data_IF_998812329682
#
_entry.id   IF_998812329682
#
_cell.length_a   1.000
_cell.length_b   1.000
_cell.length_c   1.000
_cell.angle_alpha   90.00
_cell.angle_beta   90.00
_cell.angle_gamma   90.00
#
_symmetry.space_group_name_H-M   'P 1'
#
loop_
_entity.id
_entity.type
_entity.pdbx_description
1 polymer ?
#
# COMPACT_ATOMS: atom_id res chain seq x y z
N UNK A 1 48.60 31.57 -10.52
CA UNK A 1 48.30 31.71 -11.52
C UNK A 1 46.76 30.73 -11.74
N UNK A 2 45.50 31.49 -12.19
CA UNK A 2 44.32 31.15 -11.98
C UNK A 2 44.07 30.78 -14.11
N UNK A 3 44.11 29.53 -13.76
CA UNK A 3 43.68 29.10 -15.68
C UNK A 3 42.11 29.56 -15.62
N UNK A 4 42.47 30.25 -16.64
CA UNK A 4 40.88 31.15 -17.25
C UNK A 4 40.57 29.96 -18.03
N UNK A 5 39.38 29.43 -17.85
CA UNK A 5 38.67 28.64 -18.56
C UNK A 5 37.70 29.31 -19.95
N UNK A 6 38.08 29.31 -20.93
CA UNK A 6 37.49 29.91 -21.94
C UNK A 6 36.23 29.04 -21.96
N UNK A 7 35.04 29.62 -22.37
CA UNK A 7 33.77 29.05 -22.67
C UNK A 7 33.65 28.54 -23.92
N UNK A 8 33.00 27.28 -23.97
CA UNK A 8 33.30 26.36 -25.01
C UNK A 8 32.51 27.12 -26.09
N UNK A 9 32.31 27.12 -27.50
CA UNK A 9 31.84 27.77 -28.55
C UNK A 9 30.79 26.75 -28.73
N UNK A 10 29.83 27.24 -29.08
CA UNK A 10 28.24 26.49 -29.72
C UNK A 10 28.83 25.41 -30.98
N UNK A 11 29.55 25.32 -32.01
CA UNK A 11 29.99 24.32 -32.64
C UNK A 11 30.17 22.86 -31.60
N UNK A 12 31.31 23.27 -30.87
CA UNK A 12 32.32 22.15 -29.73
C UNK A 12 31.22 22.01 -28.95
N UNK A 13 29.50 22.65 -28.33
CA UNK A 13 29.02 22.06 -27.51
C UNK A 13 27.92 20.92 -28.07
N UNK A 14 27.59 21.27 -29.71
CA UNK A 14 27.28 20.57 -30.68
C UNK A 14 28.02 19.07 -30.87
N UNK A 15 29.21 19.22 -31.01
CA UNK A 15 30.41 18.10 -31.32
C UNK A 15 30.15 16.93 -30.26
N UNK A 16 30.25 17.75 -29.14
CA UNK A 16 30.37 16.68 -27.68
C UNK A 16 28.77 16.76 -27.49
N UNK A 17 27.72 16.79 -27.64
CA UNK A 17 26.60 16.01 -27.66
C UNK A 17 26.45 15.30 -28.43
N UNK A 18 27.30 15.29 -29.87
CA UNK A 18 27.01 13.89 -30.89
C UNK A 18 28.11 12.64 -30.12
N UNK A 19 29.28 13.27 -29.71
CA UNK A 19 30.19 12.35 -28.95
C UNK A 19 29.28 11.56 -27.85
N UNK A 20 28.81 12.18 -27.30
CA UNK A 20 27.84 11.73 -26.20
C UNK A 20 27.07 10.66 -26.64
N UNK A 21 26.12 11.22 -27.41
CA UNK A 21 25.55 10.38 -28.16
C UNK A 21 26.21 8.99 -28.58
N UNK A 22 26.59 8.93 -29.65
CA UNK A 22 27.59 7.42 -29.89
C UNK A 22 28.15 6.97 -29.44
N UNK A 23 28.94 7.59 -28.06
CA UNK A 23 29.25 6.40 -26.80
C UNK A 23 27.80 5.67 -25.52
N UNK A 24 26.54 6.12 -25.90
CA UNK A 24 25.50 5.50 -25.48
C UNK A 24 25.17 4.28 -26.10
N UNK A 25 25.05 5.01 -27.57
CA UNK A 25 24.62 3.99 -28.87
C UNK A 25 25.87 2.85 -28.96
N UNK A 26 26.72 2.91 -28.56
CA UNK A 26 27.95 2.02 -28.56
C UNK A 26 27.64 1.24 -27.54
N UNK A 27 27.69 2.01 -26.47
CA UNK A 27 27.75 1.48 -25.17
C UNK A 27 26.31 0.18 -25.25
N UNK A 28 25.12 0.62 -25.64
CA UNK A 28 24.11 -0.34 -25.69
C UNK A 28 24.03 -1.37 -26.65
N UNK A 29 25.05 -1.40 -27.92
CA UNK A 29 25.08 -2.56 -28.61
C UNK A 29 25.92 -3.26 -27.91
N UNK A 30 26.90 -3.12 -26.94
CA UNK A 30 27.69 -3.94 -26.23
C UNK A 30 27.18 -4.87 -25.44
N UNK A 31 26.24 -3.77 -24.42
CA UNK A 31 25.37 -4.75 -23.66
C UNK A 31 24.36 -5.28 -23.94
N UNK A 32 24.18 -5.46 -24.86
CA UNK A 32 23.29 -6.23 -25.63
C UNK A 32 23.90 -7.69 -26.08
N UNK A 33 24.65 -7.48 -26.55
CA UNK A 33 25.62 -8.68 -27.21
C UNK A 33 25.68 -9.66 -25.63
N UNK A 34 26.57 -9.15 -25.05
CA UNK A 34 27.34 -9.34 -23.62
C UNK A 34 26.16 -10.21 -23.08
N UNK A 35 24.71 -9.94 -22.90
CA UNK A 35 23.57 -10.76 -22.42
C UNK A 35 23.20 -11.63 -23.61
N UNK A 36 23.05 -11.83 -24.80
CA UNK A 36 22.86 -12.89 -25.69
C UNK A 36 24.27 -13.98 -25.92
N UNK A 37 25.70 -13.94 -25.96
CA UNK A 37 26.78 -14.68 -25.50
C UNK A 37 26.20 -15.61 -24.54
N UNK A 38 26.18 -15.23 -22.96
CA UNK A 38 25.88 -15.85 -22.17
C UNK A 38 24.44 -16.99 -22.10
N UNK A 39 23.63 -16.40 -22.88
CA UNK A 39 22.36 -17.77 -23.25
C UNK A 39 22.57 -18.44 -24.03
N UNK A 40 23.70 -18.81 -24.69
CA UNK A 40 23.62 -20.03 -26.09
C UNK A 40 24.71 -20.86 -25.08
N UNK A 41 24.97 -21.22 -24.17
CA UNK A 41 25.95 -22.11 -23.48
C UNK A 41 25.62 -22.80 -22.26
N UNK A 42 24.50 -22.52 -22.06
CA UNK A 42 23.61 -23.32 -20.76
C UNK A 42 22.47 -23.72 -21.05
N UNK A 43 22.20 -25.67 -21.50
CA UNK A 43 21.69 -26.22 -21.47
C UNK A 43 20.43 -26.74 -20.72
N UNK A 44 20.47 -25.89 -19.80
CA UNK A 44 19.02 -26.28 -19.03
C UNK A 44 18.49 -25.33 -18.01
N UNK A 45 17.29 -24.45 -18.68
CA UNK A 45 16.48 -23.66 -17.81
C UNK A 45 15.35 -23.22 -18.58
N UNK A 46 14.09 -24.45 -18.39
CA UNK A 46 12.85 -23.93 -18.36
C UNK A 46 12.83 -22.55 -17.74
N UNK A 47 12.79 -21.61 -17.92
CA UNK A 47 11.55 -20.47 -17.40
C UNK A 47 10.63 -20.06 -18.17
N UNK A 48 9.31 -20.48 -17.43
CA UNK A 48 8.05 -20.20 -18.34
C UNK A 48 8.06 -18.94 -17.65
N UNK A 49 7.93 -17.57 -18.40
CA UNK A 49 7.55 -16.89 -18.34
C UNK A 49 6.41 -16.19 -19.32
N UNK A 50 4.71 -16.52 -19.16
CA UNK A 50 3.32 -16.19 -19.63
C UNK A 50 2.77 -16.81 -18.68
N UNK A 51 2.07 -15.71 -17.76
CA UNK A 51 1.15 -16.02 -17.28
C UNK A 51 -0.09 -15.24 -18.07
N UNK A 52 -0.71 -16.43 -18.67
CA UNK A 52 -1.84 -17.17 -19.46
C UNK A 52 -2.55 -16.89 -18.81
N UNK A 53 -3.98 -16.30 -19.14
CA UNK A 53 -5.00 -16.10 -18.22
C UNK A 53 -6.08 -17.25 -19.09
N UNK A 54 -6.40 -18.24 -18.37
CA UNK A 54 -7.12 -19.36 -19.14
C UNK A 54 -8.10 -19.88 -17.45
N UNK A 55 -9.08 -19.67 -17.81
CA UNK A 55 -10.08 -20.33 -16.72
C UNK A 55 -10.26 -21.66 -16.30
N UNK A 56 -10.76 -21.97 -15.13
CA UNK A 56 -11.65 -23.27 -15.56
C UNK A 56 -11.67 -24.63 -15.76
N UNK A 57 -11.31 -25.46 -15.57
CA UNK A 57 -11.89 -26.91 -15.44
C UNK A 57 -11.74 -27.92 -14.50
N UNK A 58 -12.96 -28.15 -13.67
CA UNK A 58 -12.85 -29.60 -12.94
C UNK A 58 -12.73 -30.69 -13.93
N UNK A 59 -11.51 -31.86 -13.05
CA UNK A 59 -11.66 -33.01 -13.46
C UNK A 59 -11.00 -33.54 -12.36
N UNK A 60 -11.63 -34.76 -11.55
CA UNK A 60 -11.38 -35.70 -11.10
C UNK A 60 -10.82 -37.11 -11.90
N UNK A 61 -8.81 -37.25 -11.23
CA UNK A 61 -8.66 -38.46 -11.19
C UNK A 61 -7.50 -38.70 -10.25
N UNK A 62 -7.72 -39.72 -9.69
CA UNK A 62 -6.51 -40.03 -8.92
C UNK A 62 -5.67 -41.14 -8.98
N UNK A 63 -4.84 -40.93 -9.58
CA UNK A 63 -3.51 -41.67 -10.07
C UNK A 63 -2.20 -42.07 -8.96
N UNK A 64 -2.01 -43.12 -8.87
CA UNK A 64 -1.33 -43.72 -7.94
C UNK A 64 0.74 -43.64 -8.22
N UNK A 65 1.04 -43.23 -7.08
CA UNK A 65 2.56 -43.77 -6.89
C UNK A 65 3.58 -43.46 -7.54
N UNK A 66 4.36 -42.36 -7.17
CA UNK A 66 5.43 -42.29 -7.21
C UNK A 66 6.49 -41.77 -6.10
N UNK A 67 7.52 -42.39 -5.38
CA UNK A 67 8.38 -42.29 -4.72
C UNK A 67 9.22 -40.68 -4.97
N UNK A 68 9.28 -40.10 -3.73
CA UNK A 68 10.19 -38.47 -3.90
C UNK A 68 11.77 -39.32 -3.31
N UNK A 69 12.76 -39.38 -4.34
CA UNK A 69 14.23 -39.89 -4.61
C UNK A 69 14.69 -38.53 -3.24
N UNK A 70 15.28 -39.07 -1.87
CA UNK A 70 15.81 -37.82 -1.33
C UNK A 70 17.45 -37.17 -2.10
N UNK A 71 17.56 -36.27 -1.61
CA UNK A 71 18.61 -35.96 -2.31
C UNK A 71 18.12 -35.23 -3.79
N UNK A 72 18.37 -33.99 -3.37
CA UNK A 72 18.43 -32.20 -4.22
C UNK A 72 18.63 -31.31 -3.82
N UNK A 73 20.12 -31.17 -3.05
CA UNK A 73 20.17 -29.51 -3.50
C UNK A 73 19.78 -28.64 -2.70
N UNK A 74 19.51 -27.89 -1.90
CA UNK A 74 19.58 -26.53 -1.09
C UNK A 74 19.99 -25.75 -2.27
N UNK A 75 19.15 -24.95 -3.15
CA UNK A 75 19.35 -23.74 -3.82
C UNK A 75 18.87 -22.46 -2.83
N UNK A 76 20.68 -22.49 -1.74
CA UNK A 76 20.22 -20.88 -1.55
C UNK A 76 20.36 -19.73 -2.15
N UNK A 77 18.90 -19.22 -2.45
CA UNK A 77 18.65 -18.37 -3.07
C UNK A 77 19.07 -16.75 -2.45
N UNK A 78 19.93 -16.91 -2.31
CA UNK A 78 20.69 -15.48 -1.73
C UNK A 78 19.76 -14.61 -2.15
N UNK A 79 19.32 -13.57 -1.94
CA UNK A 79 18.34 -12.70 -2.23
C UNK A 79 19.84 -11.60 -3.11
N UNK A 80 19.83 -10.78 -4.30
CA UNK A 80 20.20 -10.35 -4.87
C UNK A 80 19.92 -8.72 -4.48
N UNK A 81 21.02 -8.67 -3.06
CA UNK A 81 21.11 -7.65 -2.42
C UNK A 81 21.53 -6.81 -3.21
N UNK A 82 21.99 -6.42 -4.26
CA UNK A 82 22.56 -5.33 -5.43
C UNK A 82 21.69 -4.67 -6.43
N UNK A 83 20.55 -5.47 -6.35
CA UNK A 83 19.35 -4.96 -7.56
C UNK A 83 18.31 -4.89 -6.17
N UNK A 84 18.21 -5.33 -4.68
CA UNK A 84 17.41 -4.50 -3.66
C UNK A 84 17.52 -3.12 -3.65
N UNK A 85 19.35 -2.89 -2.66
CA UNK A 85 19.63 -1.94 -3.00
C UNK A 85 19.21 -0.83 -4.24
N UNK A 86 19.56 -1.07 -5.17
CA UNK A 86 19.67 -0.03 -6.21
C UNK A 86 18.34 0.42 -6.60
N UNK A 87 17.17 -0.83 -5.82
CA UNK A 87 15.57 -0.33 -6.55
C UNK A 87 15.47 0.65 -5.24
N UNK A 88 15.40 0.44 -3.87
CA UNK A 88 15.66 1.36 -2.80
C UNK A 88 16.51 2.58 -3.31
N UNK A 89 17.73 2.61 -3.84
CA UNK A 89 18.17 3.71 -4.35
C UNK A 89 17.39 4.89 -5.09
N UNK A 90 16.69 3.66 -6.32
CA UNK A 90 16.00 4.29 -7.46
C UNK A 90 14.76 4.86 -6.75
N UNK A 91 13.73 4.11 -5.85
CA UNK A 91 12.17 4.36 -5.42
C UNK A 91 13.06 5.61 -4.22
N UNK A 92 14.16 5.81 -3.52
CA UNK A 92 14.42 7.59 -2.97
C UNK A 92 14.94 8.45 -3.76
N UNK A 93 15.75 7.67 -5.07
CA UNK A 93 15.71 8.96 -5.86
C UNK A 93 14.35 9.87 -6.51
N UNK A 94 13.34 9.07 -6.59
CA UNK A 94 12.24 9.46 -7.55
C UNK A 94 11.67 10.08 -6.48
N UNK A 95 11.15 9.79 -5.08
CA UNK A 95 10.90 10.62 -4.11
C UNK A 95 11.63 11.82 -3.92
N UNK A 96 12.59 11.57 -3.76
CA UNK A 96 13.64 13.05 -3.89
C UNK A 96 13.00 14.24 -5.08
N UNK A 97 12.75 13.15 -6.33
CA UNK A 97 12.42 14.11 -7.33
C UNK A 97 11.42 14.37 -6.93
N UNK A 98 10.09 13.99 -6.95
CA UNK A 98 8.97 14.06 -6.96
C UNK A 98 8.42 15.22 -5.71
N UNK A 99 9.55 15.28 -4.13
CA UNK A 99 9.40 16.19 -3.43
C UNK A 99 9.81 17.89 -3.38
N UNK A 100 10.75 17.57 -4.43
CA UNK A 100 11.52 18.76 -5.37
C UNK A 100 10.49 19.72 -6.37
N UNK A 101 9.79 18.74 -6.92
CA UNK A 101 8.47 19.40 -7.50
C UNK A 101 7.32 19.92 -6.40
N UNK A 102 6.92 19.28 -5.53
CA UNK A 102 6.27 19.78 -4.64
C UNK A 102 6.75 20.83 -4.04
N UNK A 103 8.12 21.15 -3.76
CA UNK A 103 8.13 22.57 -3.35
C UNK A 103 8.03 23.76 -4.10
N UNK A 104 7.97 23.20 -5.38
CA UNK A 104 8.39 24.87 -6.51
C UNK A 104 6.52 25.08 -6.92
N UNK A 105 5.63 24.15 -6.42
CA UNK A 105 4.55 25.11 -6.32
C UNK A 105 4.05 25.33 -5.57
N UNK A 106 5.07 25.39 -4.13
CA UNK A 106 4.74 26.32 -2.91
C UNK A 106 5.53 27.87 -3.40
N UNK A 107 6.51 28.02 -3.96
CA UNK A 107 7.20 29.23 -4.49
C UNK A 107 5.90 30.41 -5.26
N UNK A 108 4.93 29.68 -5.83
CA UNK A 108 3.81 30.36 -6.80
C UNK A 108 2.58 30.78 -5.40
N UNK A 109 2.67 30.03 -4.54
CA UNK A 109 2.08 30.28 -3.41
C UNK A 109 2.54 31.16 -2.79
N UNK A 110 3.61 31.16 -2.57
CA UNK A 110 4.45 32.48 -1.29
C UNK A 110 4.40 33.63 -2.02
N UNK A 111 4.56 33.72 -3.14
CA UNK A 111 4.61 35.33 -4.61
C UNK A 111 3.31 35.59 -4.05
N UNK A 112 2.20 34.94 -4.53
CA UNK A 112 0.79 35.41 -4.17
C UNK A 112 0.43 35.69 -3.07
N UNK A 113 1.26 35.19 -1.77
CA UNK A 113 1.02 35.53 -0.17
C UNK A 113 2.05 37.06 0.37
N UNK A 114 3.21 36.75 -0.43
CA UNK A 114 3.58 38.28 -0.30
C UNK A 114 3.28 39.55 -1.15
N UNK A 115 2.85 39.43 -2.16
CA UNK A 115 2.21 40.41 -3.10
C UNK A 115 0.59 40.81 -1.81
N UNK A 116 0.11 39.89 -1.68
CA UNK A 116 -1.05 40.24 -0.65
C UNK A 116 -0.39 41.06 0.50
N UNK A 117 0.86 40.92 1.17
CA UNK A 117 0.96 41.74 2.66
C UNK A 117 1.91 42.77 1.95
N UNK A 118 2.18 43.20 0.76
CA UNK A 118 2.88 44.33 0.26
C UNK A 118 1.49 45.07 0.15
N UNK A 119 0.66 45.96 1.24
CA UNK A 119 -0.29 46.73 1.14
C UNK A 119 0.56 48.30 0.79
N UNK A 120 0.76 48.17 -0.48
CA UNK A 120 1.21 49.18 -0.55
C UNK A 120 0.01 50.68 -0.94
N UNK A 121 0.11 51.70 -0.71
CA UNK A 121 -1.19 52.28 -0.68
C UNK A 121 -1.71 52.59 -1.98
N UNK A 122 -2.77 52.83 -2.75
CA UNK A 122 -3.17 52.52 -3.94
C UNK A 122 -2.93 54.06 -4.58
N UNK A 123 -2.42 55.11 -3.71
CA UNK A 123 -2.14 56.50 -4.84
C UNK A 123 -0.69 56.05 -5.15
N UNK A 124 0.17 55.07 -4.69
CA UNK A 124 1.91 54.33 -5.24
C UNK A 124 1.50 53.97 -6.15
N UNK A 125 0.42 52.67 -6.48
CA UNK A 125 0.48 52.46 -7.11
C UNK A 125 -0.01 53.23 -8.60
N UNK A 126 1.26 53.79 -9.10
CA UNK A 126 0.90 55.11 -10.05
C UNK A 126 -0.36 54.40 -11.35
N UNK A 127 -0.80 54.96 -11.62
CA UNK A 127 -1.79 55.16 -13.13
C UNK A 127 -1.65 54.09 -13.94
N UNK A 128 -2.09 53.24 -13.89
CA UNK A 128 -1.74 51.67 -14.72
C UNK A 128 -3.15 51.36 -14.86
N UNK A 129 -4.31 51.00 -13.29
CA UNK A 129 -5.58 50.78 -13.05
C UNK A 129 -6.51 50.98 -12.80
N UNK A 130 -7.38 51.60 -13.53
CA UNK A 130 -8.35 52.74 -13.21
C UNK A 130 -9.44 51.64 -12.62
N UNK A 131 -10.29 51.53 -11.79
CA UNK A 131 -11.56 51.04 -11.20
C UNK A 131 -11.63 49.61 -10.99
N UNK A 132 -11.37 49.53 -9.85
CA UNK A 132 -11.83 48.64 -8.93
C UNK A 132 -12.52 48.97 -8.34
N UNK A 133 -14.35 49.49 -8.26
CA UNK A 133 -15.07 49.82 -7.76
C UNK A 133 -16.26 48.80 -8.20
N UNK A 134 -16.87 48.08 -6.82
CA UNK A 134 -18.20 46.97 -7.28
C UNK A 134 -18.86 46.30 -8.29
N UNK A 135 -18.45 45.01 -8.04
CA UNK A 135 -19.44 44.05 -8.08
C UNK A 135 -19.35 43.85 -9.95
N UNK A 136 -18.71 44.13 -10.85
CA UNK A 136 -18.93 43.04 -11.84
C UNK A 136 -17.38 42.67 -12.00
N UNK A 137 -17.44 41.07 -12.32
CA UNK A 137 -16.52 40.06 -12.46
C UNK A 137 -14.96 40.50 -12.79
N UNK A 138 -13.95 40.14 -12.30
CA UNK A 138 -12.74 40.01 -13.04
C UNK A 138 -12.61 39.49 -14.33
N UNK A 139 -12.65 40.67 -15.51
CA UNK A 139 -12.54 40.20 -16.85
C UNK A 139 -11.20 39.87 -17.08
N UNK A 140 -10.57 38.92 -16.55
CA UNK A 140 -8.89 38.05 -16.28
C UNK A 140 -9.18 37.59 -18.45
N UNK A 141 -9.72 37.45 -18.47
CA UNK A 141 -9.91 36.79 -19.69
C UNK A 141 -10.45 37.93 -20.95
N UNK A 142 -9.44 38.65 -21.76
CA UNK A 142 -9.78 39.57 -22.80
C UNK A 142 -11.24 39.14 -23.47
N UNK A 143 -11.71 37.71 -24.03
CA UNK A 143 -12.38 37.25 -24.39
C UNK A 143 -14.10 37.66 -23.70
N UNK A 144 -13.91 37.84 -22.78
CA UNK A 144 -15.27 38.03 -21.75
C UNK A 144 -15.41 39.75 -22.21
N UNK A 145 -14.82 40.26 -22.11
CA UNK A 145 -14.71 42.07 -22.66
C UNK A 145 -15.56 42.18 -24.15
N UNK A 146 -15.62 41.55 -25.11
CA UNK A 146 -15.81 41.67 -26.29
C UNK A 146 -17.22 41.37 -26.80
N UNK A 147 -17.59 39.98 -25.37
CA UNK A 147 -19.24 39.28 -25.41
C UNK A 147 -20.43 40.35 -24.92
N UNK A 148 -19.82 41.49 -24.45
CA UNK A 148 -20.47 42.21 -23.62
C UNK A 148 -21.37 42.96 -24.91
N UNK A 149 -22.54 43.58 -24.57
CA UNK A 149 -23.30 44.17 -25.86
C UNK A 149 -22.78 45.99 -25.22
N UNK A 150 -22.15 46.61 -27.05
CA UNK A 150 -21.37 48.04 -26.28
C UNK A 150 -22.21 48.71 -26.16
N UNK A 151 -24.08 48.68 -26.18
CA UNK A 151 -24.52 49.86 -25.54
C UNK A 151 -24.89 49.75 -24.01
N UNK A 152 -24.29 48.84 -23.32
CA UNK A 152 -24.53 48.96 -22.24
C UNK A 152 -23.01 49.29 -21.25
N UNK A 153 -21.34 49.63 -22.19
CA UNK A 153 -20.27 50.09 -21.39
C UNK A 153 -20.62 51.07 -21.18
N UNK A 154 -19.81 51.43 -20.09
CA UNK A 154 -19.44 52.97 -19.80
C UNK A 154 -17.96 53.54 -21.30
N UNK A 155 -17.91 54.84 -21.48
CA UNK A 155 -17.33 55.52 -22.36
C UNK A 155 -15.90 55.12 -22.25
N UNK A 156 -15.02 54.48 -21.36
CA UNK A 156 -13.50 54.10 -20.97
C UNK A 156 -13.88 52.86 -21.66
N UNK A 157 -14.58 51.75 -20.96
CA UNK A 157 -15.08 50.11 -21.20
C UNK A 157 -15.31 50.27 -22.23
N UNK A 158 -15.69 51.14 -23.33
CA UNK A 158 -16.39 51.15 -25.30
C UNK A 158 -14.56 51.36 -25.63
N UNK A 159 -13.88 52.61 -24.89
CA UNK A 159 -12.80 52.36 -25.24
C UNK A 159 -11.46 51.54 -25.39
N UNK A 160 -11.66 50.55 -24.67
CA UNK A 160 -10.75 49.36 -24.30
C UNK A 160 -11.90 47.94 -25.57
N UNK A 161 -12.51 48.10 -25.22
CA UNK A 161 -13.57 46.99 -26.58
C UNK A 161 -13.10 47.56 -27.79
N UNK A 162 -13.18 48.99 -28.17
CA UNK A 162 -12.59 49.27 -29.25
C UNK A 162 -11.03 49.28 -29.83
N UNK A 163 -10.30 49.16 -28.55
CA UNK A 163 -8.67 49.01 -28.76
C UNK A 163 -8.35 47.23 -29.03
N UNK A 164 -9.28 46.73 -27.91
CA UNK A 164 -9.03 45.30 -27.82
C UNK A 164 -9.52 44.84 -29.49
N UNK A 165 -10.40 45.25 -29.60
CA UNK A 165 -10.86 44.83 -31.49
C UNK A 165 -10.26 44.89 -32.67
N UNK A 166 -9.95 46.19 -32.71
CA UNK A 166 -8.49 46.88 -33.66
C UNK A 166 -7.41 45.91 -33.30
N UNK A 167 -6.98 45.65 -31.87
CA UNK A 167 -5.93 44.76 -31.54
C UNK A 167 -5.96 43.32 -31.97
N UNK A 168 -6.98 42.94 -32.15
CA UNK A 168 -7.33 41.64 -32.38
C UNK A 168 -7.77 41.38 -33.89
N UNK A 169 -8.03 42.51 -35.00
CA UNK A 169 -7.63 42.52 -36.33
C UNK A 169 -6.54 42.79 -36.67
N UNK A 170 -5.61 43.50 -36.17
CA UNK A 170 -4.50 43.99 -37.10
C UNK A 170 -3.34 42.63 -36.72
N UNK A 171 -3.60 42.23 -34.78
CA UNK A 171 -3.08 41.01 -34.10
C UNK A 171 -3.36 39.86 -34.97
N UNK A 172 -4.17 39.09 -35.81
CA UNK A 172 -5.39 38.26 -35.63
C UNK A 172 -4.30 36.89 -36.03
N UNK A 173 -3.23 36.88 -37.14
CA UNK A 173 -2.84 35.69 -36.94
C UNK A 173 -1.79 35.64 -35.75
N UNK A 174 -1.25 36.39 -34.87
CA UNK A 174 -0.93 36.03 -33.67
C UNK A 174 -1.65 35.40 -32.36
N UNK A 175 -2.85 36.17 -32.51
CA UNK A 175 -4.11 35.54 -31.88
C UNK A 175 -4.28 34.18 -32.39
N UNK A 176 -4.54 33.79 -33.24
CA UNK A 176 -4.91 32.45 -33.77
C UNK A 176 -3.54 31.77 -33.59
N UNK A 177 -2.32 31.89 -33.40
CA UNK A 177 -1.37 31.15 -33.12
C UNK A 177 -1.39 31.03 -31.30
N UNK A 178 -1.15 32.13 -30.86
CA UNK A 178 -1.61 32.11 -29.20
C UNK A 178 -2.61 31.16 -29.01
N UNK A 179 -3.64 31.29 -29.68
CA UNK A 179 -4.77 30.21 -29.47
C UNK A 179 -4.40 28.85 -29.51
N UNK A 180 -4.16 28.35 -30.42
CA UNK A 180 -3.72 27.27 -30.92
C UNK A 180 -2.50 26.55 -29.96
N UNK A 181 -1.56 27.61 -29.53
CA UNK A 181 -1.30 27.47 -28.26
C UNK A 181 -1.04 26.79 -27.12
N UNK A 182 -2.35 27.67 -26.36
CA UNK A 182 -3.22 27.49 -25.26
C UNK A 182 -3.87 26.01 -25.11
N UNK A 183 -4.57 25.82 -26.53
CA UNK A 183 -5.00 24.78 -27.00
C UNK A 183 -4.24 23.54 -26.87
N UNK A 184 -3.14 23.64 -27.54
CA UNK A 184 -2.15 22.54 -27.52
C UNK A 184 -1.74 21.69 -26.09
N UNK A 185 -1.42 23.17 -25.12
CA UNK A 185 -1.03 22.95 -24.01
C UNK A 185 -2.08 22.45 -23.10
N UNK A 186 -2.98 22.83 -23.26
CA UNK A 186 -4.78 22.23 -22.87
C UNK A 186 -4.60 21.02 -22.80
N UNK A 187 -4.66 20.60 -24.19
CA UNK A 187 -5.07 19.20 -24.81
C UNK A 187 -3.63 18.14 -24.31
N UNK A 188 -2.44 18.46 -24.61
CA UNK A 188 -1.47 17.98 -23.77
C UNK A 188 -1.91 17.55 -22.00
N UNK A 189 -2.41 18.88 -20.98
CA UNK A 189 -2.58 18.28 -20.02
C UNK A 189 -3.18 17.15 -19.34
N UNK A 190 -4.45 17.80 -20.63
CA UNK A 190 -5.91 16.93 -20.72
C UNK A 190 -5.22 15.34 -21.00
N UNK A 191 -4.54 15.49 -21.86
CA UNK A 191 -4.09 13.76 -22.23
C UNK A 191 -3.26 13.45 -21.00
N UNK A 192 -2.26 13.62 -20.09
CA UNK A 192 -1.59 13.66 -18.59
C UNK A 192 -2.54 13.39 -17.75
N UNK A 193 -3.56 14.20 -17.83
CA UNK A 193 -4.33 14.34 -16.56
C UNK A 193 -5.46 12.61 -17.06
N UNK A 194 -5.60 12.51 -18.05
CA UNK A 194 -6.54 11.35 -18.26
C UNK A 194 -5.21 9.81 -17.89
N UNK A 195 -3.98 9.76 -18.59
CA UNK A 195 -3.15 8.87 -18.27
C UNK A 195 -2.67 8.43 -16.71
N UNK A 196 -2.67 9.66 -15.71
CA UNK A 196 -2.53 9.64 -14.53
C UNK A 196 -4.08 9.45 -14.00
N UNK A 197 -5.35 9.49 -14.35
CA UNK A 197 -6.09 8.89 -13.70
C UNK A 197 -6.48 7.38 -14.30
N UNK A 198 -6.34 6.95 -15.09
CA UNK A 198 -5.94 5.67 -15.53
C UNK A 198 -5.44 4.65 -14.63
N UNK A 199 -3.82 5.15 -14.46
CA UNK A 199 -3.30 4.95 -13.84
C UNK A 199 -3.73 4.77 -12.64
N UNK A 200 -3.92 5.77 -11.96
CA UNK A 200 -4.65 6.00 -10.40
C UNK A 200 -5.57 4.86 -10.04
N UNK A 201 -6.42 4.78 -11.30
CA UNK A 201 -7.56 3.84 -11.07
C UNK A 201 -7.05 2.28 -10.97
N UNK A 202 -6.23 2.13 -12.00
CA UNK A 202 -5.39 0.75 -11.57
C UNK A 202 -5.02 0.35 -10.60
N UNK A 203 -4.41 1.32 -9.72
CA UNK A 203 -3.23 0.91 -8.72
C UNK A 203 -4.39 1.30 -7.56
N UNK A 204 -5.53 1.99 -7.42
CA UNK A 204 -6.61 2.02 -6.17
C UNK A 204 -7.32 0.34 -6.45
N UNK A 205 -7.49 -0.05 -7.69
CA UNK A 205 -7.57 -1.52 -7.91
C UNK A 205 -7.08 -2.88 -7.02
N UNK A 206 -5.83 -2.27 -7.43
CA UNK A 206 -4.78 -3.69 -6.90
C UNK A 206 -4.30 -3.28 -5.56
N UNK A 207 -4.69 -2.29 -4.77
CA UNK A 207 -4.85 -2.07 -3.47
C UNK A 207 -5.87 -2.45 -3.03
N UNK A 208 -6.96 -2.72 -3.42
CA UNK A 208 -8.29 -3.06 -2.72
C UNK A 208 -8.18 -4.69 -3.00
N UNK A 209 -7.63 -4.93 -3.98
CA UNK A 209 -7.55 -5.99 -4.20
C UNK A 209 -6.07 -6.69 -2.87
N UNK A 210 -5.22 -6.57 -2.79
CA UNK A 210 -4.30 -6.32 -1.64
C UNK A 210 -5.08 -6.57 -0.56
N UNK A 211 -5.96 -5.73 -0.13
CA UNK A 211 -6.26 -5.21 1.27
C UNK A 211 -7.27 -6.66 1.33
N UNK A 212 -8.11 -7.29 0.26
CA UNK A 212 -8.67 -8.29 0.27
C UNK A 212 -8.03 -9.10 0.62
N UNK A 213 -7.13 -9.78 0.05
CA UNK A 213 -6.60 -10.96 -0.22
C UNK A 213 -6.02 -11.25 1.85
N UNK A 214 -5.06 -10.03 2.17
CA UNK A 214 -4.78 -9.91 3.22
C UNK A 214 -6.06 -10.24 4.30
N UNK A 215 -7.19 -9.65 4.31
CA UNK A 215 -8.65 -9.62 5.34
C UNK A 215 -8.98 -11.16 5.17
N UNK A 216 -8.63 -11.84 3.99
CA UNK A 216 -8.92 -13.69 3.41
C UNK A 216 -7.81 -14.53 4.05
N UNK A 217 -6.48 -14.11 3.88
CA UNK A 217 -5.43 -14.80 4.79
C UNK A 217 -5.70 -14.62 6.54
N UNK A 218 -6.10 -13.30 7.05
CA UNK A 218 -6.51 -13.21 8.41
C UNK A 218 -7.52 -14.37 8.84
N UNK A 219 -8.73 -13.80 7.89
CA UNK A 219 -9.79 -15.29 8.09
C UNK A 219 -9.35 -16.67 8.48
N UNK A 220 -8.84 -17.22 7.71
CA UNK A 220 -8.20 -18.22 7.20
C UNK A 220 -7.20 -18.65 8.39
N UNK A 221 -6.37 -18.18 8.91
CA UNK A 221 -5.69 -17.98 9.58
C UNK A 221 -6.13 -18.27 11.26
N UNK A 222 -7.03 -17.99 11.34
CA UNK A 222 -8.38 -17.88 12.85
C UNK A 222 -8.90 -18.94 12.56
N UNK A 223 -9.68 -19.30 11.26
CA UNK A 223 -10.25 -20.61 10.75
C UNK A 223 -9.04 -21.67 11.16
N UNK A 224 -8.06 -21.92 11.01
CA UNK A 224 -6.92 -22.79 11.44
C UNK A 224 -6.80 -22.33 12.47
N UNK A 225 -6.82 -21.92 13.12
CA UNK A 225 -6.16 -22.35 14.84
C UNK A 225 -7.51 -22.72 15.83
N UNK A 226 -8.64 -22.27 15.26
CA UNK A 226 -10.15 -23.09 15.76
C UNK A 226 -9.82 -24.09 15.66
N UNK A 227 -9.52 -24.36 14.28
CA UNK A 227 -9.47 -26.13 14.01
C UNK A 227 -8.40 -26.92 15.23
N UNK A 228 -7.34 -26.38 14.97
CA UNK A 228 -6.30 -26.79 15.79
C UNK A 228 -6.34 -26.84 17.23
N UNK A 229 -7.36 -25.78 17.93
CA UNK A 229 -7.75 -25.64 19.17
C UNK A 229 -8.28 -27.05 19.41
N UNK A 230 -9.62 -27.42 19.08
CA UNK A 230 -9.96 -28.33 18.70
C UNK A 230 -9.82 -29.19 18.63
N UNK A 231 -8.99 -29.87 17.70
CA UNK A 231 -8.35 -31.11 17.57
C UNK A 231 -7.19 -31.64 18.77
N UNK A 232 -7.00 -30.62 19.47
CA UNK A 232 -5.90 -30.05 21.04
C UNK A 232 -6.52 -30.59 21.75
N UNK A 233 -7.57 -30.04 22.10
CA UNK A 233 -8.61 -30.60 22.90
C UNK A 233 -9.04 -31.97 22.91
N UNK A 234 -9.29 -32.32 21.67
CA UNK A 234 -10.11 -33.46 21.86
C UNK A 234 -9.07 -34.62 21.82
N UNK A 235 -7.22 -34.46 21.16
CA UNK A 235 -6.48 -35.35 21.59
C UNK A 235 -6.26 -34.80 23.10
N UNK A 236 -5.96 -34.16 24.29
CA UNK A 236 -5.71 -34.18 26.00
C UNK A 236 -7.54 -34.94 26.01
N UNK A 237 -8.55 -34.91 25.71
CA UNK A 237 -9.64 -35.71 26.17
C UNK A 237 -9.43 -37.22 26.23
N UNK A 238 -8.88 -37.47 24.92
CA UNK A 238 -8.43 -38.65 24.40
C UNK A 238 -7.23 -39.58 25.00
N UNK A 239 -6.27 -38.80 25.81
CA UNK A 239 -4.70 -39.38 26.51
C UNK A 239 -5.44 -39.67 27.85
N UNK A 240 -5.02 -41.10 27.74
CA UNK A 240 -5.10 -41.79 29.04
C UNK A 240 -4.18 -41.23 30.19
N UNK A 241 -4.70 -41.42 31.44
CA UNK A 241 -4.24 -41.00 32.92
C UNK A 241 -2.38 -41.22 32.80
N UNK A 242 -1.69 -42.32 32.02
CA UNK A 242 -0.81 -43.52 32.33
C UNK A 242 0.36 -42.53 31.02
N UNK A 243 -0.13 -41.92 30.17
CA UNK A 243 1.26 -41.52 29.35
C UNK A 243 1.62 -40.24 28.89
N UNK A 244 1.07 -38.72 29.72
CA UNK A 244 2.32 -38.01 29.30
C UNK A 244 2.36 -36.92 30.70
N UNK A 245 3.34 -36.44 30.81
CA UNK A 245 3.43 -35.11 31.56
C UNK A 245 3.24 -34.04 31.06
N UNK A 246 2.18 -33.14 30.76
CA UNK A 246 1.41 -31.86 30.72
C UNK A 246 2.29 -31.03 31.17
N UNK A 247 3.20 -30.11 30.28
CA UNK A 247 3.79 -28.61 30.09
C UNK A 247 2.22 -27.40 30.01
N UNK A 248 2.12 -26.06 31.04
CA UNK A 248 1.51 -25.26 30.44
C UNK A 248 1.02 -25.40 29.12
N UNK A 249 1.96 -24.95 28.08
CA UNK A 249 2.17 -24.60 26.19
C UNK A 249 1.02 -26.17 25.78
N UNK A 250 1.09 -27.44 26.43
CA UNK A 250 0.37 -28.11 26.29
C UNK A 250 -1.21 -28.19 26.13
N UNK A 251 -1.74 -27.57 26.85
CA UNK A 251 -3.00 -26.76 27.29
C UNK A 251 -3.45 -25.92 26.04
N UNK A 252 -4.80 -26.30 25.50
CA UNK A 252 -5.27 -25.70 24.91
C UNK A 252 -5.76 -24.28 25.02
N UNK A 253 -5.39 -23.23 24.75
CA UNK A 253 -5.52 -21.90 25.37
C UNK A 253 -6.42 -21.20 24.12
N UNK A 254 -7.68 -20.41 25.12
CA UNK A 254 -9.04 -19.86 24.03
C UNK A 254 -8.37 -18.64 23.17
N UNK A 255 -6.60 -18.46 23.09
CA UNK A 255 -5.96 -17.39 22.36
C UNK A 255 -5.52 -17.32 21.04
N UNK A 256 -5.27 -16.92 20.85
CA UNK A 256 -4.24 -16.97 18.97
C UNK A 256 -3.34 -17.12 19.03
N UNK A 257 -2.38 -16.74 20.41
CA UNK A 257 -0.73 -17.13 20.83
C UNK A 257 -0.44 -18.32 20.69
N UNK A 258 -1.57 -19.06 21.39
CA UNK A 258 -1.36 -20.35 22.07
C UNK A 258 -1.32 -21.32 20.72
N UNK A 259 -2.20 -21.37 19.72
CA UNK A 259 -2.21 -21.80 18.49
C UNK A 259 -1.13 -22.12 17.53
N UNK A 260 -0.12 -20.86 17.62
CA UNK A 260 1.18 -20.59 16.82
C UNK A 260 2.29 -22.05 16.85
N UNK A 261 1.99 -23.20 17.39
CA UNK A 261 2.23 -24.78 17.52
C UNK A 261 2.44 -25.28 16.63
N UNK A 262 1.55 -25.08 15.57
CA UNK A 262 1.85 -25.93 14.41
C UNK A 262 2.04 -25.65 13.65
N UNK A 263 2.43 -23.55 12.96
CA UNK A 263 3.12 -23.42 12.14
C UNK A 263 4.70 -23.42 12.07
N UNK A 264 4.94 -23.82 13.62
CA UNK A 264 6.36 -23.81 13.96
C UNK A 264 7.44 -24.93 13.39
N UNK A 265 8.49 -24.55 12.96
CA UNK A 265 9.66 -25.78 12.95
C UNK A 265 9.89 -26.41 13.62
N UNK A 266 10.39 -27.51 13.86
CA UNK A 266 10.73 -28.36 15.12
C UNK A 266 12.31 -27.73 16.21
N UNK A 267 12.70 -26.58 15.39
CA UNK A 267 13.38 -26.24 16.24
C UNK A 267 13.36 -25.06 17.20
N UNK A 268 12.30 -24.48 16.88
CA UNK A 268 11.53 -22.84 17.44
C UNK A 268 11.30 -23.20 18.64
N UNK A 269 11.81 -22.28 19.88
CA UNK A 269 11.55 -22.11 21.00
C UNK A 269 9.72 -22.34 21.36
N UNK A 270 9.17 -23.19 22.73
CA UNK A 270 8.26 -23.20 22.46
C UNK A 270 7.22 -21.73 22.63
N UNK A 271 6.16 -21.76 22.52
CA UNK A 271 5.34 -20.30 23.28
C UNK A 271 5.55 -19.85 23.73
N UNK A 272 5.77 -18.72 24.71
CA UNK A 272 5.68 -18.27 26.08
C UNK A 272 4.27 -17.88 26.02
N UNK A 273 3.46 -18.06 26.75
CA UNK A 273 2.42 -17.82 26.76
C UNK A 273 2.19 -16.86 28.07
N UNK A 274 1.90 -16.28 28.08
CA UNK A 274 2.22 -14.87 29.63
C UNK A 274 0.61 -14.60 29.56
N UNK A 275 0.43 -14.51 31.00
CA UNK A 275 -1.25 -14.42 31.75
C UNK A 275 -2.07 -13.16 31.27
N UNK A 276 -0.88 -12.02 30.59
CA UNK A 276 -1.49 -10.92 30.48
C UNK A 276 -2.25 -11.39 29.03
N UNK A 277 -1.73 -12.12 27.99
CA UNK A 277 -2.25 -12.40 26.74
C UNK A 277 -3.67 -12.74 26.35
N UNK A 278 -3.47 -13.46 27.73
CA UNK A 278 -5.44 -14.25 28.39
C UNK A 278 -6.29 -13.24 28.97
N UNK A 279 -6.65 -11.90 27.83
CA UNK A 279 -7.33 -10.86 28.28
C UNK A 279 -8.52 -11.33 27.93
N UNK A 280 -9.72 -10.74 28.27
CA UNK A 280 -11.27 -11.16 27.68
C UNK A 280 -11.24 -10.88 26.30
N UNK A 281 -10.39 -9.89 25.72
CA UNK A 281 -10.78 -9.22 24.13
C UNK A 281 -10.42 -10.25 23.27
N UNK A 282 -8.84 -10.43 23.94
CA UNK A 282 -8.23 -11.76 22.90
C UNK A 282 -9.25 -13.05 22.62
N UNK A 283 -9.35 -13.30 23.93
CA UNK A 283 -10.00 -14.54 23.87
C UNK A 283 -11.44 -14.51 23.25
N UNK A 284 -12.16 -13.44 23.48
CA UNK A 284 -13.50 -12.71 22.38
C UNK A 284 -13.25 -13.10 20.86
N UNK A 285 -11.97 -12.41 20.59
CA UNK A 285 -11.87 -12.09 19.05
C UNK A 285 -11.06 -13.66 18.92
N UNK A 286 -10.65 -14.52 19.50
CA UNK A 286 -10.56 -15.50 19.27
C UNK A 286 -11.93 -16.70 19.14
N UNK A 287 -12.88 -16.72 20.11
CA UNK A 287 -13.75 -17.59 20.31
C UNK A 287 -15.12 -17.11 19.37
N UNK A 288 -15.23 -16.26 19.60
CA UNK A 288 -16.09 -15.14 18.77
C UNK A 288 -15.98 -14.57 17.30
N UNK A 289 -15.60 -15.32 16.01
CA UNK A 289 -15.62 -13.88 15.19
C UNK A 289 -16.74 -12.87 15.15
N UNK A 290 -16.34 -11.91 14.79
CA UNK A 290 -17.19 -10.67 14.65
C UNK A 290 -18.34 -10.62 13.28
N UNK A 291 -19.36 -11.72 13.64
CA UNK A 291 -19.91 -11.93 12.83
C UNK A 291 -21.72 -11.47 12.84
N UNK A 292 -22.45 -10.74 11.92
CA UNK A 292 -23.57 -9.96 11.88
C UNK A 292 -24.06 -10.71 13.20
N UNK A 293 -24.99 -9.91 14.04
CA UNK A 293 -25.63 -9.68 15.39
C UNK A 293 -26.35 -10.48 14.89
N UNK A 294 -27.04 -11.39 14.55
CA UNK A 294 -28.22 -12.10 14.23
C UNK A 294 -28.42 -13.04 15.62
N UNK A 295 -30.15 -13.00 16.01
CA UNK A 295 -30.66 -13.73 17.12
C UNK A 295 -30.10 -15.14 17.25
N UNK A 296 -29.67 -15.96 15.91
CA UNK A 296 -28.94 -17.05 16.17
C UNK A 296 -27.66 -16.70 16.30
N UNK A 297 -27.08 -15.98 15.55
CA UNK A 297 -25.36 -15.97 16.37
C UNK A 297 -24.89 -15.28 17.66
N UNK A 298 -26.14 -14.51 17.99
CA UNK A 298 -25.92 -14.89 19.57
C UNK A 298 -26.06 -15.81 20.29
N UNK A 299 -26.88 -17.05 20.13
CA UNK A 299 -27.64 -18.10 20.71
C UNK A 299 -26.28 -18.83 20.65
N UNK A 300 -25.69 -19.27 18.98
CA UNK A 300 -24.35 -19.60 18.57
C UNK A 300 -22.79 -19.23 19.92
N UNK A 301 -22.90 -18.15 19.92
CA UNK A 301 -21.88 -17.26 20.94
C UNK A 301 -22.07 -17.88 22.06
N UNK A 302 -23.09 -17.67 23.12
CA UNK A 302 -23.41 -17.75 24.37
C UNK A 302 -23.08 -19.39 24.59
N UNK A 303 -23.64 -20.33 23.51
CA UNK A 303 -22.77 -21.89 23.44
C UNK A 303 -21.57 -21.75 23.12
N UNK A 304 -20.70 -21.36 22.69
CA UNK A 304 -19.75 -21.57 22.62
C UNK A 304 -18.59 -21.04 23.62
N UNK A 305 -19.24 -19.91 24.25
CA UNK A 305 -18.62 -19.72 25.74
C UNK A 305 -19.12 -20.36 26.47
N UNK A 306 -20.60 -20.83 26.67
CA UNK A 306 -20.85 -21.90 27.57
C UNK A 306 -19.80 -23.31 27.77
N UNK A 307 -19.61 -23.77 26.74
CA UNK A 307 -19.06 -24.97 26.18
C UNK A 307 -17.01 -24.94 26.89
N UNK A 308 -16.48 -23.90 26.17
CA UNK A 308 -15.52 -23.58 26.81
C UNK A 308 -15.15 -23.13 28.09
N UNK A 309 -16.38 -22.14 28.75
CA UNK A 309 -16.31 -22.58 30.62
C UNK A 309 -16.41 -23.50 31.02
N UNK A 310 -17.32 -24.76 30.49
CA UNK A 310 -17.55 -26.12 31.23
C UNK A 310 -15.94 -26.98 30.69
N UNK A 311 -15.36 -26.30 29.93
CA UNK A 311 -13.57 -27.39 29.58
C UNK A 311 -12.92 -26.73 30.47
N UNK A 312 -13.32 -25.46 31.30
CA UNK A 312 -11.65 -24.71 31.89
C UNK A 312 -12.27 -23.84 33.37
N UNK A 313 -13.53 -25.30 33.54
CA UNK A 313 -14.36 -25.25 35.25
C UNK A 313 -13.00 -25.52 35.96
N UNK A 314 -13.15 -24.58 37.11
CA UNK A 314 -12.00 -24.23 37.97
C UNK A 314 -11.87 -26.43 38.54
N UNK A 315 -12.79 -26.93 39.40
CA UNK A 315 -13.12 -28.11 39.85
C UNK A 315 -13.09 -29.11 38.88
N UNK A 316 -13.28 -29.09 37.99
CA UNK A 316 -13.34 -30.50 36.88
C UNK A 316 -12.14 -30.44 36.25
N UNK A 317 -11.46 -29.02 35.93
CA UNK A 317 -10.03 -29.03 35.63
C UNK A 317 -9.22 -29.42 36.56
N UNK A 318 -9.10 -28.68 37.56
CA UNK A 318 -7.98 -29.78 38.41
C UNK A 318 -8.39 -31.00 38.84
N UNK A 319 -9.50 -31.59 38.88
CA UNK A 319 -9.39 -32.76 38.78
C UNK A 319 -9.58 -34.07 38.11
N UNK A 320 -9.22 -33.58 36.90
CA UNK A 320 -8.89 -33.97 35.36
C UNK A 320 -7.73 -34.13 34.97
N UNK A 321 -6.71 -32.78 35.02
CA UNK A 321 -5.79 -32.35 34.62
C UNK A 321 -4.49 -32.30 35.09
N UNK A 322 -4.96 -31.10 36.44
CA UNK A 322 -3.71 -31.01 37.12
C UNK A 322 -2.92 -32.06 38.21
N UNK A 323 -3.22 -33.06 37.87
CA UNK A 323 -1.93 -34.45 38.14
C UNK A 323 -1.42 -34.68 37.45
N UNK A 324 -1.65 -34.47 36.28
CA UNK A 324 -0.77 -34.53 34.86
C UNK A 324 0.46 -33.41 34.32
N UNK A 325 -0.05 -32.03 35.19
CA UNK A 325 0.61 -31.35 34.99
C UNK A 325 1.98 -30.74 35.83
N UNK A 326 2.94 -30.74 35.27
CA UNK A 326 4.36 -30.71 35.45
C UNK A 326 3.90 -29.53 37.16
N UNK A 327 4.83 -30.00 38.10
CA UNK A 327 4.46 -29.20 39.81
C UNK A 327 4.54 -27.62 39.34
N UNK A 328 5.88 -27.62 38.47
CA UNK A 328 6.61 -26.37 38.19
C UNK A 328 5.05 -25.47 37.70
N UNK A 329 4.61 -25.77 36.61
CA UNK A 329 3.48 -25.10 36.05
C UNK A 329 2.20 -25.31 36.67
N UNK A 330 1.84 -25.89 37.78
CA UNK A 330 0.58 -26.07 38.37
C UNK A 330 -0.01 -24.81 38.62
N UNK A 331 1.26 -24.33 39.61
CA UNK A 331 0.22 -22.82 39.70
C UNK A 331 0.01 -22.06 39.10
N UNK A 332 0.80 -21.62 38.25
CA UNK A 332 0.94 -20.93 36.77
C UNK A 332 -1.09 -21.29 36.35
N UNK A 333 -0.61 -22.67 35.62
CA UNK A 333 -2.12 -23.22 34.92
C UNK A 333 -3.23 -22.98 36.20
N UNK A 334 -3.40 -23.00 37.70
CA UNK A 334 -4.09 -22.74 38.20
C UNK A 334 -5.01 -20.86 37.81
N UNK A 335 -3.35 -20.46 38.31
CA UNK A 335 -3.93 -19.04 37.80
C UNK A 335 -4.77 -18.01 36.48
N UNK A 336 -4.16 -18.97 35.08
CA UNK A 336 -4.17 -18.51 33.91
C UNK A 336 -5.32 -18.98 33.66
N UNK A 337 -6.34 -20.55 34.41
CA UNK A 337 -7.61 -20.67 34.45
C UNK A 337 -8.57 -19.99 35.24
N UNK A 338 -7.89 -19.22 36.42
CA UNK A 338 -9.17 -18.16 36.97
C UNK A 338 -8.74 -17.38 36.07
N UNK A 339 -8.10 -16.27 35.48
CA UNK A 339 -8.19 -15.46 34.14
C UNK A 339 -9.14 -15.89 33.50
N UNK A 340 -8.79 -16.81 32.77
CA UNK A 340 -9.93 -17.15 31.52
C UNK A 340 -11.38 -17.03 31.97
N UNK A 341 -11.82 -17.78 33.26
CA UNK A 341 -13.32 -17.87 33.55
C UNK A 341 -14.11 -17.02 34.00
N UNK A 342 -13.11 -15.96 34.36
CA UNK A 342 -13.57 -14.92 34.91
C UNK A 342 -13.28 -13.58 33.46
N UNK A 343 -12.88 -14.18 32.45
CA UNK A 343 -12.98 -13.58 31.39
C UNK A 343 -14.16 -13.97 29.97
N UNK A 344 -14.34 -15.17 31.07
CA UNK A 344 -15.69 -16.30 30.30
C UNK A 344 -16.85 -15.22 30.75
N UNK A 345 -16.82 -15.27 31.82
CA UNK A 345 -18.03 -14.60 33.03
C UNK A 345 -18.29 -12.73 32.44
N UNK A 346 -17.39 -12.09 32.31
CA UNK A 346 -17.14 -10.99 31.85
C UNK A 346 -17.64 -10.86 30.14
N UNK A 347 -17.92 -11.99 29.33
CA UNK A 347 -18.02 -12.26 27.81
C UNK A 347 -19.56 -12.77 28.07
N UNK A 348 -19.75 -13.67 28.82
CA UNK A 348 -21.63 -14.01 28.97
C UNK A 348 -22.14 -13.16 29.50
N UNK A 349 -21.91 -12.48 30.39
CA UNK A 349 -22.84 -10.93 30.60
C UNK A 349 -22.94 -9.94 30.10
N UNK A 350 -22.10 -9.81 29.17
CA UNK A 350 -22.19 -8.84 28.08
C UNK A 350 -22.61 -9.22 26.83
#
# INVERSE_FOLDING_TARGET
MPKIHLKRTPQEEIDRRARKRAKREHGRHTSSNKRRSERELSPHAHRKWASDDESESDDDTPGPGARPSSYAQSSSYEPDYESIRAELEEARFREKMAAAFDDDDRLDSLEARMNDYAHVPERWRSASHTSASTGHGSFADNDDLLNLDPAQMDDEEYAEWIRSAMYRKTHAKEYAEEQERKARREARRAEEKARRAETARLAAQAEEEHRRKKRQKEVRRFEFARADYDSRWKALLLLSDADAVLTFADIPWPVLAAQRRSERHANDPPPVISLDALSAEEIAVFLVPDVPKDEASKKNRKEKLRETYLRFHPDKFEGRFMRRIRERDQEKTREAIGVVVRALNVLMDA
#
